data_IF_419396153573
#
_entry.id   IF_419396153573
#
_cell.length_a   1.000
_cell.length_b   1.000
_cell.length_c   1.000
_cell.angle_alpha   90.00
_cell.angle_beta   90.00
_cell.angle_gamma   90.00
#
_symmetry.space_group_name_H-M   'P 1'
#
loop_
_entity.id
_entity.type
_entity.pdbx_description
1 polymer ?
#
# COMPACT_ATOMS: atom_id res chain seq x y z
N UNK A 1 20.46 15.07 -13.33
CA UNK A 1 20.35 14.52 -11.94
C UNK A 1 21.12 14.01 -11.21
N UNK A 2 21.42 14.31 -10.03
CA UNK A 2 22.57 13.74 -8.90
C UNK A 2 21.93 11.94 -8.18
N UNK A 3 22.25 11.23 -7.70
CA UNK A 3 22.24 10.16 -7.20
C UNK A 3 21.49 10.62 -5.46
N UNK A 4 21.55 12.23 -5.21
CA UNK A 4 21.37 12.67 -4.16
C UNK A 4 19.55 12.71 -4.37
N UNK A 5 19.53 13.39 -5.43
CA UNK A 5 18.24 13.58 -6.03
C UNK A 5 17.55 12.80 -6.40
N UNK A 6 17.58 11.34 -6.59
CA UNK A 6 17.05 10.50 -6.93
C UNK A 6 16.71 9.87 -5.91
N UNK A 7 17.56 9.70 -4.77
CA UNK A 7 17.77 9.17 -3.51
C UNK A 7 16.20 10.18 -2.60
N UNK A 8 16.50 11.26 -2.56
CA UNK A 8 15.47 12.29 -2.33
C UNK A 8 14.17 12.24 -2.55
N UNK A 9 14.00 11.93 -3.71
CA UNK A 9 12.60 11.38 -4.31
C UNK A 9 12.20 10.26 -3.91
N UNK A 10 12.62 9.03 -3.61
CA UNK A 10 12.51 7.85 -3.65
C UNK A 10 12.28 8.05 -1.67
N UNK A 11 13.14 8.58 -1.14
CA UNK A 11 12.26 8.88 0.69
C UNK A 11 11.00 9.61 0.35
N UNK A 12 11.22 11.02 -0.23
CA UNK A 12 9.98 11.66 -0.17
C UNK A 12 8.99 10.94 -0.47
N UNK A 13 8.34 9.73 -1.81
CA UNK A 13 7.63 8.82 -1.97
C UNK A 13 7.05 7.89 -1.12
N UNK A 14 8.12 7.46 0.23
CA UNK A 14 7.86 7.01 1.14
C UNK A 14 7.35 7.72 2.04
N UNK A 15 7.82 8.73 2.35
CA UNK A 15 7.46 9.36 3.43
C UNK A 15 5.57 9.93 3.28
N UNK A 16 5.43 10.68 2.13
CA UNK A 16 3.82 10.51 1.38
C UNK A 16 3.32 9.36 1.95
N UNK A 17 3.75 7.94 1.02
CA UNK A 17 3.16 7.09 1.48
C UNK A 17 3.02 6.64 2.87
N UNK A 18 4.08 6.79 3.65
CA UNK A 18 3.48 6.02 5.04
C UNK A 18 2.63 7.22 5.90
N UNK A 19 2.62 8.81 5.45
CA UNK A 19 1.68 9.69 5.75
C UNK A 19 0.05 9.04 5.19
N UNK A 20 0.26 9.01 3.87
CA UNK A 20 -1.34 8.42 3.82
C UNK A 20 -1.76 6.90 4.47
N UNK A 21 -0.85 6.18 4.79
CA UNK A 21 -1.41 4.72 5.58
C UNK A 21 -1.59 5.18 6.80
N UNK A 22 -1.31 6.41 7.20
CA UNK A 22 -1.19 6.39 8.44
C UNK A 22 -2.71 7.58 8.77
N UNK A 23 -3.20 8.67 8.04
CA UNK A 23 -3.93 9.49 8.21
C UNK A 23 -4.75 9.36 7.12
N UNK A 24 -4.81 8.80 6.37
CA UNK A 24 -5.92 8.57 5.40
C UNK A 24 -6.71 6.78 5.61
N UNK A 25 -5.69 5.96 5.15
CA UNK A 25 -6.11 4.88 5.05
C UNK A 25 -6.23 4.15 6.94
N UNK A 26 -5.70 4.04 7.34
CA UNK A 26 -5.41 3.80 8.83
C UNK A 26 -6.25 3.59 9.44
N UNK A 27 -7.32 5.02 9.68
CA UNK A 27 -8.48 5.40 10.34
C UNK A 27 -9.50 4.43 9.83
N UNK A 28 -9.81 3.37 8.47
CA UNK A 28 -10.68 2.72 8.50
C UNK A 28 -10.26 1.25 8.57
N UNK A 29 -9.12 1.09 8.57
CA UNK A 29 -8.85 -0.46 9.01
C UNK A 29 -9.65 -1.12 10.34
N UNK A 30 -10.19 -0.56 10.81
CA UNK A 30 -10.48 -0.61 12.02
C UNK A 30 -12.01 -1.81 12.43
N UNK A 31 -12.71 -1.15 10.64
CA UNK A 31 -13.87 -1.84 10.62
C UNK A 31 -13.40 -2.83 9.75
N UNK A 32 -12.32 -3.40 9.36
CA UNK A 32 -12.31 -5.14 9.03
C UNK A 32 -12.63 -6.09 9.84
N UNK A 33 -13.25 -5.33 11.04
CA UNK A 33 -14.10 -6.43 11.72
C UNK A 33 -15.46 -6.39 11.95
N UNK A 34 -16.65 -7.59 11.98
CA UNK A 34 -17.83 -7.76 12.09
C UNK A 34 -18.12 -6.56 13.35
N UNK A 35 -17.41 -6.67 14.22
CA UNK A 35 -17.57 -6.33 15.85
C UNK A 35 -17.89 -4.96 15.58
N UNK A 36 -17.23 -4.21 14.94
CA UNK A 36 -16.93 -2.86 14.79
C UNK A 36 -17.89 -2.09 13.39
N UNK A 37 -17.73 -2.83 12.42
CA UNK A 37 -19.36 -2.42 11.77
C UNK A 37 -20.45 -2.91 12.38
N UNK A 38 -20.43 -3.50 13.25
CA UNK A 38 -22.17 -3.21 14.22
C UNK A 38 -22.37 -2.37 15.34
N UNK A 39 -21.66 -0.86 15.30
CA UNK A 39 -21.64 0.30 15.61
C UNK A 39 -22.27 0.94 14.90
N UNK A 40 -21.95 0.55 13.54
CA UNK A 40 -21.82 1.48 12.54
C UNK A 40 -23.73 1.34 11.98
N UNK A 41 -24.60 2.00 11.42
CA UNK A 41 -25.75 2.19 11.08
C UNK A 41 -25.77 1.34 9.33
N UNK A 42 -26.77 0.76 8.70
CA UNK A 42 -26.51 0.31 7.92
C UNK A 42 -26.19 1.54 6.54
N UNK A 43 -26.81 2.88 6.94
CA UNK A 43 -25.90 4.03 6.02
C UNK A 43 -24.43 3.64 5.72
N UNK A 44 -23.81 3.88 7.20
CA UNK A 44 -22.35 4.28 7.53
C UNK A 44 -21.34 3.03 6.92
N UNK A 45 -22.23 1.82 6.98
CA UNK A 45 -21.43 0.86 6.27
C UNK A 45 -21.58 0.75 5.21
N UNK A 46 -22.32 0.93 4.26
CA UNK A 46 -22.31 1.61 3.09
C UNK A 46 -21.57 2.76 2.57
N UNK A 47 -21.76 3.53 3.40
CA UNK A 47 -20.84 4.73 3.00
C UNK A 47 -19.34 4.43 3.18
N UNK A 48 -19.03 3.39 4.01
CA UNK A 48 -17.40 3.52 4.05
C UNK A 48 -17.00 2.32 3.18
N UNK A 49 -18.11 1.64 2.22
CA UNK A 49 -17.59 0.58 1.85
C UNK A 49 -17.25 1.21 0.33
N UNK A 50 -18.12 2.43 -0.03
CA UNK A 50 -17.92 3.12 -0.82
C UNK A 50 -16.24 4.07 -0.87
N UNK A 51 -16.19 4.59 0.07
CA UNK A 51 -15.16 5.29 0.39
C UNK A 51 -14.19 4.67 0.46
N UNK A 52 -14.13 3.77 0.27
CA UNK A 52 -12.67 2.25 0.34
C UNK A 52 -12.66 2.28 -0.42
N UNK A 53 -13.63 1.94 -1.51
CA UNK A 53 -13.40 1.65 -3.13
C UNK A 53 -13.38 2.71 -3.97
N UNK A 54 -14.01 4.02 -3.69
CA UNK A 54 -13.76 5.31 -4.65
C UNK A 54 -12.43 5.94 -4.45
N UNK A 55 -12.31 6.28 -3.14
CA UNK A 55 -11.63 7.22 -2.52
C UNK A 55 -10.13 6.84 -1.87
N UNK A 56 -9.79 5.57 -1.10
CA UNK A 56 -9.14 5.34 -0.09
C UNK A 56 -8.33 4.61 -0.78
N UNK A 57 -8.47 2.94 -1.32
CA UNK A 57 -7.80 2.30 -1.91
C UNK A 57 -7.09 2.85 -3.55
N UNK A 58 -7.99 3.38 -4.31
CA UNK A 58 -7.25 4.40 -5.45
C UNK A 58 -6.45 4.93 -5.02
N UNK A 59 -6.11 5.69 -3.99
CA UNK A 59 -5.33 6.48 -3.22
C UNK A 59 -3.68 5.72 -2.98
N UNK A 60 -4.10 4.80 -2.25
CA UNK A 60 -3.17 3.61 -2.12
C UNK A 60 -1.94 2.83 -2.66
N UNK A 61 -3.24 2.78 -3.73
CA UNK A 61 -2.14 2.50 -5.45
C UNK A 61 -1.57 3.56 -5.89
N UNK A 62 -2.07 4.81 -5.88
CA UNK A 62 -1.54 5.69 -6.12
C UNK A 62 -0.01 6.26 -5.64
N UNK A 63 -0.07 5.89 -4.26
CA UNK A 63 1.20 6.09 -3.48
C UNK A 63 2.13 4.88 -3.86
N UNK A 64 1.66 3.60 -3.88
CA UNK A 64 2.73 2.79 -3.99
C UNK A 64 2.89 2.91 -5.81
N UNK A 65 2.34 3.36 -6.64
CA UNK A 65 3.04 3.60 -7.81
C UNK A 65 3.64 4.66 -7.94
N UNK A 66 3.26 5.86 -7.38
CA UNK A 66 4.42 6.78 -7.41
C UNK A 66 5.99 6.60 -6.81
N UNK A 67 6.19 5.55 -5.40
CA UNK A 67 6.89 5.16 -4.76
C UNK A 67 7.91 3.81 -6.35
N UNK A 68 7.11 3.31 -6.75
CA UNK A 68 7.97 2.84 -8.15
C UNK A 68 8.46 3.71 -8.49
N UNK A 69 8.29 4.92 -9.96
CA UNK A 69 8.34 5.52 -10.25
C UNK A 69 9.55 5.99 -9.99
N UNK A 70 9.55 6.92 -8.24
CA UNK A 70 10.85 7.03 -8.04
C UNK A 70 11.92 6.20 -7.78
N UNK A 71 11.73 5.07 -7.92
CA UNK A 71 12.72 3.57 -8.07
C UNK A 71 13.07 3.68 -9.14
N UNK A 72 11.78 3.46 -10.20
CA UNK A 72 12.34 3.83 -12.00
C UNK A 72 13.67 4.98 -12.33
N UNK A 73 12.82 6.23 -11.72
CA UNK A 73 13.80 7.29 -12.14
C UNK A 73 15.04 7.29 -11.43
N UNK A 74 15.96 6.39 -9.99
CA UNK A 74 16.74 6.49 -9.67
C UNK A 74 17.55 5.54 -9.99
N UNK A 75 16.84 4.27 -10.94
CA UNK A 75 17.70 3.19 -11.34
C UNK A 75 18.80 3.62 -12.27
N UNK A 76 19.12 4.74 -12.98
CA UNK A 76 20.18 5.34 -13.79
C UNK A 76 21.31 5.34 -12.92
N UNK A 77 20.97 5.63 -11.68
CA UNK A 77 22.45 6.24 -10.92
C UNK A 77 22.71 5.24 -9.61
N UNK A 78 22.30 3.80 -9.92
CA UNK A 78 23.11 2.68 -9.60
C UNK A 78 24.50 2.49 -10.10
N UNK A 79 25.54 1.90 -9.54
CA UNK A 79 26.49 2.19 -9.55
C UNK A 79 27.18 1.23 -10.46
N UNK A 80 26.54 -0.24 -9.96
CA UNK A 80 26.73 -1.56 -10.39
C UNK A 80 25.75 -2.16 -10.70
N UNK A 81 25.86 -3.38 -11.49
CA UNK A 81 24.15 -4.23 -11.66
C UNK A 81 23.98 -5.46 -10.65
N UNK A 82 24.32 -5.16 -9.34
CA UNK A 82 23.82 -5.87 -8.19
C UNK A 82 23.23 -4.79 -7.77
N UNK A 83 23.08 -3.50 -7.59
CA UNK A 83 23.13 -2.79 -6.72
C UNK A 83 21.53 -2.51 -7.81
N UNK A 84 21.54 -2.47 -8.90
CA UNK A 84 20.43 -2.38 -10.30
C UNK A 84 19.56 -3.33 -9.97
N UNK A 85 19.54 -4.71 -9.96
CA UNK A 85 18.93 -5.70 -9.28
C UNK A 85 18.28 -5.86 -8.14
N UNK A 86 18.87 -5.16 -7.00
CA UNK A 86 18.08 -4.35 -5.73
C UNK A 86 16.79 -3.63 -6.16
N UNK A 87 17.07 -2.42 -6.85
CA UNK A 87 16.43 -1.45 -7.26
C UNK A 87 14.95 -2.31 -8.33
N UNK A 88 15.41 -3.01 -8.69
CA UNK A 88 14.70 -3.68 -10.14
C UNK A 88 13.64 -4.45 -9.10
N UNK A 89 13.95 -4.91 -8.21
CA UNK A 89 13.31 -6.09 -7.02
C UNK A 89 12.13 -5.05 -6.85
N UNK A 90 12.91 -4.16 -6.31
CA UNK A 90 11.89 -2.88 -5.61
C UNK A 90 10.54 -2.49 -6.25
N UNK A 91 11.07 -1.81 -7.69
CA UNK A 91 10.02 -1.65 -8.74
C UNK A 91 9.04 -3.18 -8.52
N UNK A 92 9.31 -4.02 -8.66
CA UNK A 92 8.73 -5.57 -9.47
C UNK A 92 7.69 -5.51 -7.97
N UNK A 93 8.16 -4.88 -6.63
CA UNK A 93 7.51 -5.47 -5.07
C UNK A 93 6.48 -3.98 -5.41
N UNK A 94 6.82 -2.74 -6.30
CA UNK A 94 5.53 -2.04 -5.52
C UNK A 94 4.54 -2.55 -6.67
N UNK A 95 4.82 -3.08 -7.96
CA UNK A 95 3.59 -3.61 -8.76
C UNK A 95 2.95 -4.59 -7.95
N UNK A 96 3.83 -5.66 -7.66
CA UNK A 96 2.49 -6.77 -6.60
C UNK A 96 1.72 -6.34 -6.00
N UNK A 97 2.68 -5.13 -4.56
CA UNK A 97 1.71 -4.14 -3.90
C UNK A 97 0.55 -4.04 -4.34
N UNK A 98 0.31 -3.20 -5.72
CA UNK A 98 -0.15 -2.53 -6.57
C UNK A 98 -1.54 -3.40 -6.81
N UNK A 99 -1.21 -4.76 -7.52
CA UNK A 99 -1.76 -5.87 -7.85
C UNK A 99 -2.74 -6.51 -6.45
N UNK A 100 -1.92 -6.34 -5.20
CA UNK A 100 -2.46 -6.96 -4.07
C UNK A 100 -3.60 -5.99 -3.36
N UNK A 101 -3.38 -4.48 -3.52
CA UNK A 101 -4.02 -3.09 -2.89
C UNK A 101 -5.05 -2.92 -3.82
N UNK A 102 -5.40 -3.53 -5.88
CA UNK A 102 -5.98 -4.18 -6.47
C UNK A 102 -7.59 -4.92 -5.95
N UNK A 103 -6.60 -5.86 -5.69
CA UNK A 103 -7.71 -7.50 -5.28
C UNK A 103 -8.58 -7.08 -4.33
N UNK A 104 -8.22 -6.13 -3.12
CA UNK A 104 -8.90 -6.04 -1.81
C UNK A 104 -9.54 -4.77 -2.33
N UNK A 105 -9.79 -4.32 -3.42
CA UNK A 105 -11.07 -3.39 -3.76
C UNK A 105 -11.91 -4.11 -4.54
N UNK A 106 -11.53 -4.95 -5.19
CA UNK A 106 -12.43 -5.96 -5.95
C UNK A 106 -13.28 -7.09 -4.64
N UNK A 107 -12.62 -7.36 -3.62
CA UNK A 107 -13.31 -7.52 -2.56
C UNK A 107 -14.47 -6.73 -1.50
N UNK A 108 -14.28 -5.25 -1.38
CA UNK A 108 -14.71 -4.53 -0.80
C UNK A 108 -15.44 -4.55 -1.71
N UNK A 109 -15.51 -4.35 -2.89
CA UNK A 109 -17.11 -3.69 -3.96
C UNK A 109 -17.92 -5.23 -4.12
N UNK A 110 -17.10 -6.25 -4.12
CA UNK A 110 -18.05 -7.74 -3.58
C UNK A 110 -18.83 -7.77 -2.33
N UNK A 111 -18.34 -7.09 -1.21
CA UNK A 111 -19.19 -7.10 0.42
C UNK A 111 -20.18 -6.35 0.15
N UNK A 112 -19.98 -5.03 -0.86
CA UNK A 112 -20.86 -4.02 -0.34
C UNK A 112 -22.35 -4.59 -1.35
N UNK A 113 -21.83 -5.31 -2.63
CA UNK A 113 -23.04 -5.69 -3.00
C UNK A 113 -23.84 -7.15 -2.33
N UNK A 114 -23.11 -7.95 -1.86
CA UNK A 114 -23.29 -8.68 -0.72
C UNK A 114 -24.03 -8.24 0.82
N UNK A 115 -23.51 -7.29 0.90
CA UNK A 115 -24.06 -6.25 2.20
C UNK A 115 -25.39 -6.20 1.74
N UNK A 116 -25.64 -5.12 1.05
CA UNK A 116 -26.75 -4.69 0.25
C UNK A 116 -28.10 -5.78 -0.30
N UNK A 117 -27.82 -6.91 -0.84
CA UNK A 117 -28.33 -8.09 -1.02
C UNK A 117 -28.96 -8.78 0.50
N UNK A 118 -28.15 -9.32 0.95
CA UNK A 118 -28.41 -10.30 1.95
C UNK A 118 -27.86 -10.00 3.48
N UNK A 119 -27.48 -8.83 4.02
CA UNK A 119 -27.31 -8.33 5.52
C UNK A 119 -25.91 -8.10 6.03
N UNK A 120 -25.54 -7.89 6.66
CA UNK A 120 -24.69 -7.89 7.80
C UNK A 120 -23.94 -9.27 7.92
N UNK A 121 -24.23 -10.18 8.20
CA UNK A 121 -24.04 -11.64 8.94
C UNK A 121 -23.30 -12.10 7.85
N UNK A 122 -23.87 -11.77 6.48
CA UNK A 122 -23.31 -12.62 5.26
C UNK A 122 -21.57 -12.11 4.80
N UNK A 123 -21.45 -10.56 5.03
CA UNK A 123 -20.48 -10.47 5.07
C UNK A 123 -18.72 -10.83 5.86
N UNK A 124 -19.11 -11.78 6.56
CA UNK A 124 -18.18 -12.18 7.83
C UNK A 124 -16.41 -12.82 6.72
N UNK A 125 -17.21 -13.56 5.57
CA UNK A 125 -16.32 -14.02 4.95
C UNK A 125 -15.17 -12.78 4.15
N UNK A 126 -15.81 -11.98 3.53
CA UNK A 126 -15.49 -10.95 2.94
C UNK A 126 -14.18 -10.14 4.03
N UNK A 127 -14.43 -10.23 5.56
CA UNK A 127 -14.05 -9.49 6.48
C UNK A 127 -12.54 -10.02 6.79
N UNK A 128 -12.72 -11.12 6.60
CA UNK A 128 -11.65 -12.12 6.46
C UNK A 128 -10.64 -12.09 5.60
N UNK A 129 -10.97 -11.95 4.36
CA UNK A 129 -10.58 -12.21 3.22
C UNK A 129 -9.57 -10.84 2.97
N UNK A 130 -10.06 -9.56 3.92
CA UNK A 130 -9.87 -8.37 3.65
C UNK A 130 -8.10 -7.95 4.48
N UNK A 131 -8.92 -8.92 5.69
CA UNK A 131 -7.89 -8.96 6.89
C UNK A 131 -6.52 -9.87 6.74
N UNK A 132 -6.71 -10.86 5.69
CA UNK A 132 -5.50 -11.63 5.03
C UNK A 132 -5.10 -10.80 3.90
N UNK A 133 -5.73 -10.29 3.26
CA UNK A 133 -5.17 -9.19 2.45
C UNK A 133 -4.24 -8.35 2.36
N UNK A 134 -4.54 -7.91 3.52
CA UNK A 134 -3.80 -6.21 4.59
C UNK A 134 -2.88 -6.84 5.31
N UNK A 135 -3.01 -8.30 5.82
CA UNK A 135 -1.76 -8.90 6.28
C UNK A 135 -0.62 -9.28 5.00
N UNK A 136 -0.64 -9.40 4.28
CA UNK A 136 0.04 -10.00 2.68
C UNK A 136 0.38 -8.53 2.36
N UNK A 137 -0.44 -7.39 2.14
CA UNK A 137 0.25 -6.29 1.86
C UNK A 137 1.18 -5.25 2.84
N UNK A 138 0.71 -5.92 4.09
CA UNK A 138 2.08 -5.28 5.49
C UNK A 138 3.34 -6.10 5.20
N UNK A 139 3.47 -7.23 5.03
CA UNK A 139 4.09 -8.33 4.83
C UNK A 139 5.38 -8.05 3.37
N UNK A 140 4.79 -7.61 2.56
CA UNK A 140 5.75 -6.82 1.05
C UNK A 140 6.13 -5.59 1.50
N UNK A 141 5.12 -4.47 2.19
CA UNK A 141 5.90 -3.26 2.46
C UNK A 141 6.90 -3.64 3.62
N UNK A 142 6.85 -4.57 4.50
CA UNK A 142 7.99 -5.02 5.66
C UNK A 142 9.49 -5.04 4.53
N UNK A 143 9.50 -5.68 3.14
CA UNK A 143 10.38 -6.12 2.34
C UNK A 143 11.06 -5.36 1.91
N UNK A 144 10.60 -3.84 1.65
CA UNK A 144 11.21 -2.51 1.60
C UNK A 144 12.69 -2.19 2.58
N UNK A 145 12.26 -2.69 3.68
CA UNK A 145 13.60 -2.38 4.39
C UNK A 145 15.03 -3.27 4.28
N UNK A 146 14.51 -4.83 3.73
CA UNK A 146 15.70 -5.50 3.22
C UNK A 146 15.87 -4.77 1.85
N UNK A 147 15.32 -3.99 1.13
CA UNK A 147 16.23 -3.82 -0.55
C UNK A 147 17.16 -2.41 0.39
N UNK A 148 16.53 -1.61 0.99
CA UNK A 148 17.04 -0.58 1.56
C UNK A 148 18.41 -0.99 2.47
N UNK A 149 18.34 -2.15 3.06
CA UNK A 149 19.04 -2.53 3.92
C UNK A 149 20.67 -3.05 3.19
N UNK A 150 20.08 -3.53 2.03
CA UNK A 150 20.87 -4.08 0.72
C UNK A 150 21.74 -2.91 0.29
N UNK A 151 21.11 -2.00 0.12
CA UNK A 151 21.56 -0.75 -1.36
C UNK A 151 22.49 -0.08 -0.09
N UNK A 152 22.38 0.15 0.90
CA UNK A 152 23.47 0.79 2.50
C UNK A 152 24.54 -0.72 2.85
N UNK A 153 24.17 -1.53 2.42
CA UNK A 153 25.59 -2.97 2.66
C UNK A 153 26.66 -2.53 1.07
N UNK A 154 26.02 -1.70 0.53
CA UNK A 154 26.91 -1.71 -0.67
C UNK A 154 27.44 -0.19 -0.66
N UNK A 155 27.17 0.68 0.43
CA UNK A 155 27.64 1.75 0.16
C UNK A 155 26.76 3.10 -0.65
N UNK A 156 25.55 2.99 -0.93
CA UNK A 156 24.24 3.55 -1.06
C UNK A 156 23.76 4.01 -0.31
N UNK A 157 24.58 5.23 0.82
CA UNK A 157 23.83 5.61 1.77
C UNK A 157 22.64 6.77 1.44
N UNK A 158 21.75 6.23 2.21
CA UNK A 158 20.35 7.20 2.81
C UNK A 158 20.61 8.75 3.39
N UNK A 159 20.14 9.74 2.09
CA UNK A 159 20.89 10.76 2.47
C UNK A 159 19.76 11.16 3.53
N UNK A 160 20.47 11.84 5.32
CA UNK A 160 19.54 12.43 6.29
C UNK A 160 18.62 13.58 5.66
N UNK A 161 17.40 13.42 5.65
CA UNK A 161 15.61 14.06 5.48
C UNK A 161 15.94 14.98 6.46
N UNK A 162 16.46 16.07 5.94
CA UNK A 162 16.61 17.65 7.13
C UNK A 162 15.18 18.25 7.34
#
# INVERSE_FOLDING_TARGET
MSEQEGWHRVLKAFEDWIQYETTEFGPYTGYFSLENLRDLTSKERVSWMQSMYDEIIPGRVERCKSAGIAFEDFLPYMPDPTAREVVQSMIDLTQVLSDDILAMSDTIHAMKEEHEASGLDEIVPFLSDIAEAEEGIRHHMSLFSQGFGKLRSMGLEMPTME
#
